data_IF_542076057949
#
_entry.id   IF_542076057949
#
_cell.length_a   1.000
_cell.length_b   1.000
_cell.length_c   1.000
_cell.angle_alpha   90.00
_cell.angle_beta   90.00
_cell.angle_gamma   90.00
#
_symmetry.space_group_name_H-M   'P 1'
#
loop_
_entity.id
_entity.type
_entity.pdbx_description
1 polymer ?
#
# COMPACT_ATOMS: atom_id res chain seq x y z
N UNK A 1 -29.15 7.96 -32.97
CA UNK A 1 -28.21 8.97 -32.05
C UNK A 1 -26.87 7.60 -32.26
N UNK A 2 -25.62 7.55 -33.00
CA UNK A 2 -24.45 6.28 -32.47
C UNK A 2 -24.07 6.40 -31.31
N UNK A 3 -24.45 6.13 -29.82
CA UNK A 3 -23.35 6.19 -28.78
C UNK A 3 -22.18 6.05 -29.61
N UNK A 4 -21.20 7.23 -29.39
CA UNK A 4 -19.84 6.92 -29.43
C UNK A 4 -19.14 5.81 -28.20
N UNK A 5 -18.98 5.20 -28.41
CA UNK A 5 -18.43 4.23 -27.07
C UNK A 5 -16.96 4.77 -26.76
N UNK A 6 -17.06 5.14 -25.66
CA UNK A 6 -15.97 5.97 -25.24
C UNK A 6 -14.75 4.34 -24.59
N UNK A 7 -13.73 4.67 -25.24
CA UNK A 7 -12.72 4.00 -24.94
C UNK A 7 -12.58 3.64 -23.58
N UNK A 8 -11.62 2.73 -23.11
CA UNK A 8 -12.03 2.29 -21.43
C UNK A 8 -10.66 3.07 -20.93
N UNK A 9 -10.48 3.69 -20.03
CA UNK A 9 -9.82 4.16 -18.94
C UNK A 9 -8.46 3.32 -18.57
N UNK A 10 -7.95 2.66 -19.29
CA UNK A 10 -6.91 1.80 -18.27
C UNK A 10 -6.72 2.61 -17.36
N UNK A 11 -5.78 3.46 -17.30
CA UNK A 11 -5.00 4.36 -16.40
C UNK A 11 -5.63 4.74 -15.00
N UNK A 12 -6.70 5.16 -15.38
CA UNK A 12 -7.34 5.54 -14.00
C UNK A 12 -8.08 4.38 -13.09
N UNK A 13 -8.24 3.10 -14.43
CA UNK A 13 -8.99 1.85 -13.66
C UNK A 13 -8.17 1.50 -12.64
N UNK A 14 -6.59 1.41 -13.55
CA UNK A 14 -5.72 0.75 -12.01
C UNK A 14 -5.19 1.59 -11.27
N UNK A 15 -5.08 2.78 -11.43
CA UNK A 15 -5.33 3.97 -9.75
C UNK A 15 -6.18 3.72 -9.21
N UNK A 16 -7.51 3.46 -9.25
CA UNK A 16 -8.38 3.49 -8.50
C UNK A 16 -8.32 2.34 -7.91
N UNK A 17 -8.34 0.90 -8.53
CA UNK A 17 -7.80 -0.17 -7.70
C UNK A 17 -6.45 -0.64 -6.96
N UNK A 18 -5.75 0.09 -7.01
CA UNK A 18 -4.09 0.39 -6.37
C UNK A 18 -5.00 1.04 -5.17
N UNK A 19 -5.63 2.39 -5.38
CA UNK A 19 -5.83 3.45 -4.19
C UNK A 19 -7.27 2.74 -3.25
N UNK A 20 -7.83 1.91 -3.81
CA UNK A 20 -9.06 0.91 -2.72
C UNK A 20 -8.25 0.02 -2.33
N UNK A 21 -7.45 -0.51 -2.97
CA UNK A 21 -6.74 -1.80 -2.15
C UNK A 21 -5.93 -1.30 -0.84
N UNK A 22 -4.95 0.30 -1.76
CA UNK A 22 -3.98 0.53 -0.66
C UNK A 22 -4.87 0.64 0.62
N UNK A 23 -5.90 1.85 0.69
CA UNK A 23 -7.02 2.04 2.14
C UNK A 23 -7.33 0.83 2.31
N UNK A 24 -8.08 -0.28 1.73
CA UNK A 24 -7.99 -1.56 2.74
C UNK A 24 -7.13 -2.24 3.32
N UNK A 25 -6.10 -1.83 2.98
CA UNK A 25 -4.35 -2.43 3.87
C UNK A 25 -4.36 -2.38 5.03
N UNK A 26 -4.23 -1.04 5.43
CA UNK A 26 -4.23 -0.30 6.49
C UNK A 26 -5.56 -1.22 7.70
N UNK A 27 -6.49 -1.04 6.92
CA UNK A 27 -7.98 -1.11 7.66
C UNK A 27 -7.92 -2.94 7.93
N UNK A 28 -7.65 -3.43 7.24
CA UNK A 28 -7.91 -5.28 6.80
C UNK A 28 -6.61 -5.50 8.09
N UNK A 29 -5.22 -4.88 8.00
CA UNK A 29 -3.70 -5.29 8.83
C UNK A 29 -4.99 -4.33 10.35
N UNK A 30 -5.42 -3.57 10.59
CA UNK A 30 -5.87 -3.46 12.45
C UNK A 30 -6.91 -4.21 13.04
N UNK A 31 -7.92 -4.93 11.59
CA UNK A 31 -8.55 -6.34 12.35
C UNK A 31 -7.65 -7.56 12.34
N UNK A 32 -6.69 -7.78 11.40
CA UNK A 32 -5.79 -8.90 11.93
C UNK A 32 -5.01 -8.48 12.86
N UNK A 33 -4.74 -7.30 13.68
CA UNK A 33 -3.69 -7.20 14.45
C UNK A 33 -4.85 -7.83 15.71
N UNK A 34 -6.37 -7.14 16.12
CA UNK A 34 -7.01 -7.18 17.20
C UNK A 34 -7.06 -9.15 16.62
N UNK A 35 -7.42 -9.33 16.03
CA UNK A 35 -8.21 -10.86 15.61
C UNK A 35 -6.52 -11.97 15.93
N UNK A 36 -4.91 -11.12 16.19
CA UNK A 36 -4.41 -12.36 15.98
C UNK A 36 -3.84 -12.88 17.45
N UNK A 37 -4.71 -12.43 18.15
CA UNK A 37 -4.07 -12.66 19.55
C UNK A 37 -5.33 -14.12 20.14
N UNK A 38 -6.25 -13.94 19.13
CA UNK A 38 -7.28 -15.16 19.48
C UNK A 38 -7.08 -16.33 18.88
N UNK A 39 -7.22 -17.73 19.04
CA UNK A 39 -7.46 -18.64 18.37
C UNK A 39 -7.92 -19.02 16.73
N UNK A 40 -7.48 -19.68 16.04
CA UNK A 40 -8.29 -19.36 14.58
C UNK A 40 -9.44 -19.98 14.68
N UNK A 41 -10.37 -18.74 14.21
CA UNK A 41 -11.54 -18.51 13.93
C UNK A 41 -12.12 -18.40 12.53
N UNK A 42 -13.44 -17.89 11.96
CA UNK A 42 -13.67 -17.74 10.77
C UNK A 42 -13.82 -16.28 10.72
N UNK A 43 -13.64 -15.61 11.50
CA UNK A 43 -13.23 -13.96 11.57
C UNK A 43 -12.01 -13.63 11.05
N UNK A 44 -10.95 -14.02 11.81
CA UNK A 44 -9.68 -13.99 11.77
C UNK A 44 -9.38 -14.55 10.18
N UNK A 45 -9.82 -15.99 10.07
CA UNK A 45 -9.14 -16.40 8.82
C UNK A 45 -9.93 -15.30 7.35
N UNK A 46 -11.05 -15.50 7.49
CA UNK A 46 -11.64 -13.86 6.80
C UNK A 46 -11.02 -12.19 6.71
N UNK A 47 -10.69 -12.14 7.67
CA UNK A 47 -9.80 -10.75 7.40
C UNK A 47 -8.59 -10.98 7.01
N UNK A 48 -7.34 -11.93 7.38
CA UNK A 48 -6.68 -12.58 6.80
C UNK A 48 -6.43 -13.12 5.42
N UNK A 49 -7.76 -13.29 4.87
CA UNK A 49 -8.20 -13.29 3.01
C UNK A 49 -8.32 -12.54 2.74
N UNK A 50 -9.11 -11.27 3.48
CA UNK A 50 -9.20 -9.77 2.89
C UNK A 50 -7.72 -9.37 2.62
N UNK A 51 -7.22 -9.36 3.56
CA UNK A 51 -5.52 -8.39 4.13
C UNK A 51 -4.90 -9.30 2.59
N UNK A 52 -4.77 -10.70 2.36
CA UNK A 52 -3.79 -11.24 1.38
C UNK A 52 -4.29 -10.87 0.02
N UNK A 53 -5.92 -10.64 -0.24
CA UNK A 53 -6.40 -10.52 -1.51
C UNK A 53 -5.88 -9.35 -1.77
N UNK A 54 -6.04 -7.99 -1.02
CA UNK A 54 -6.40 -7.00 -1.13
C UNK A 54 -4.78 -6.25 -1.21
N UNK A 55 -3.72 -7.04 -0.73
CA UNK A 55 -1.90 -7.04 -1.05
C UNK A 55 -1.50 -7.07 -2.14
N UNK A 56 -2.45 -8.53 -2.55
CA UNK A 56 -2.25 -9.06 -4.18
C UNK A 56 -2.45 -8.15 -5.26
N UNK A 57 -3.47 -7.73 -5.27
CA UNK A 57 -4.06 -6.73 -6.05
C UNK A 57 -3.36 -5.30 -6.13
N UNK A 58 -2.92 -4.81 -4.90
CA UNK A 58 -1.99 -4.05 -4.38
C UNK A 58 -0.84 -3.79 -5.32
N UNK A 59 -0.15 -5.10 -4.66
CA UNK A 59 1.15 -5.26 -5.75
C UNK A 59 1.09 -5.56 -7.25
N UNK A 60 0.09 -6.10 -7.78
CA UNK A 60 0.32 -6.38 -9.32
C UNK A 60 -0.42 -5.42 -10.01
N UNK A 61 -1.13 -4.41 -9.16
CA UNK A 61 -1.58 -3.63 -10.05
C UNK A 61 -0.59 -2.08 -9.77
N UNK A 62 0.23 -1.70 -8.73
CA UNK A 62 1.28 -1.08 -8.76
C UNK A 62 2.46 -1.29 -9.61
N UNK A 63 2.25 -2.82 -9.94
CA UNK A 63 3.94 -3.27 -11.43
C UNK A 63 3.08 -2.43 -12.58
N UNK A 64 1.49 -2.83 -12.72
CA UNK A 64 0.98 -2.27 -13.70
C UNK A 64 1.03 -0.36 -14.04
N UNK A 65 0.79 0.04 -13.14
CA UNK A 65 1.17 1.55 -12.99
C UNK A 65 2.19 2.27 -12.70
N UNK A 66 3.44 1.45 -12.57
CA UNK A 66 4.67 1.61 -13.25
C UNK A 66 5.28 1.25 -14.61
N UNK A 67 4.62 0.22 -14.98
CA UNK A 67 5.16 0.39 -16.65
C UNK A 67 4.02 0.92 -17.54
N UNK A 68 2.73 1.25 -16.72
CA UNK A 68 2.17 2.04 -17.95
C UNK A 68 2.50 3.41 -17.90
N UNK A 69 3.61 4.16 -17.12
CA UNK A 69 3.90 5.47 -16.39
C UNK A 69 5.36 5.42 -16.27
N UNK A 70 5.61 4.50 -16.99
CA UNK A 70 7.26 4.32 -16.90
C UNK A 70 8.41 5.14 -17.44
N UNK A 71 7.39 6.31 -18.80
CA UNK A 71 8.30 7.36 -19.19
C UNK A 71 8.35 8.31 -18.47
N UNK A 72 7.11 9.00 -17.93
CA UNK A 72 7.15 9.74 -16.83
C UNK A 72 7.72 9.46 -15.42
N UNK A 73 8.05 8.58 -15.01
CA UNK A 73 8.93 7.89 -13.56
C UNK A 73 10.13 8.52 -14.30
N UNK A 74 10.72 7.84 -15.42
CA UNK A 74 12.34 7.65 -16.12
C UNK A 74 12.95 9.32 -15.91
N UNK A 75 11.73 10.34 -16.58
CA UNK A 75 11.71 11.54 -16.50
C UNK A 75 12.28 12.21 -15.47
N UNK A 76 10.91 12.11 -14.60
CA UNK A 76 11.28 11.68 -12.95
C UNK A 76 12.54 11.90 -12.44
N UNK A 77 13.37 10.63 -12.26
CA UNK A 77 14.43 10.47 -12.00
C UNK A 77 15.58 10.86 -12.68
N UNK A 78 15.01 11.51 -14.11
CA UNK A 78 16.51 11.87 -14.89
C UNK A 78 16.50 13.26 -14.25
N UNK A 79 15.42 13.94 -14.08
CA UNK A 79 15.35 15.56 -13.54
C UNK A 79 15.72 15.60 -12.34
N UNK A 80 16.31 14.24 -10.91
CA UNK A 80 16.46 14.11 -9.92
C UNK A 80 18.09 14.05 -9.89
N UNK A 81 18.53 15.31 -10.25
CA UNK A 81 19.88 14.63 -10.54
C UNK A 81 20.76 15.83 -9.13
N UNK A 82 21.27 14.69 -8.17
CA UNK A 82 21.47 15.46 -7.07
C UNK A 82 20.77 15.16 -5.90
N UNK A 83 20.49 13.96 -5.31
CA UNK A 83 19.30 14.12 -4.25
C UNK A 83 20.13 14.34 -3.05
N UNK A 84 20.41 15.40 -2.66
CA UNK A 84 21.02 15.32 -0.99
C UNK A 84 19.77 15.23 -0.19
N UNK A 85 19.81 14.36 0.48
CA UNK A 85 18.98 13.71 1.22
C UNK A 85 18.58 15.10 1.81
N UNK A 86 17.07 15.96 2.45
CA UNK A 86 17.44 16.64 2.65
C UNK A 86 17.10 16.50 4.37
N UNK A 87 17.34 17.52 4.90
CA UNK A 87 17.40 17.15 6.89
C UNK A 87 15.80 16.56 7.26
N UNK A 88 14.87 17.51 6.68
CA UNK A 88 13.39 17.44 6.50
C UNK A 88 13.19 15.81 5.96
N UNK A 89 13.33 14.98 5.12
CA UNK A 89 13.87 13.66 4.58
C UNK A 89 13.97 12.90 5.69
N UNK A 90 15.62 13.53 6.19
CA UNK A 90 16.28 12.46 6.86
C UNK A 90 15.23 12.81 8.61
N UNK A 91 14.41 13.12 8.60
CA UNK A 91 13.60 13.35 9.80
C UNK A 91 12.55 12.76 9.69
N UNK A 92 11.54 12.91 8.51
CA UNK A 92 10.47 12.23 8.30
C UNK A 92 11.04 10.56 7.98
N UNK A 93 11.72 10.27 7.52
CA UNK A 93 12.65 8.53 8.03
C UNK A 93 12.74 8.34 9.23
N UNK A 94 13.52 9.10 10.50
CA UNK A 94 13.88 9.21 11.46
C UNK A 94 12.22 8.57 12.36
N UNK A 95 11.10 9.72 11.71
CA UNK A 95 9.92 9.90 12.52
C UNK A 95 9.37 8.24 12.34
N UNK A 96 9.40 7.62 11.16
CA UNK A 96 8.55 6.69 10.47
C UNK A 96 9.15 5.20 11.14
N UNK A 97 10.66 5.24 11.28
CA UNK A 97 11.13 4.16 11.99
C UNK A 97 10.91 4.22 13.22
N UNK A 98 10.74 5.30 14.06
CA UNK A 98 10.61 5.20 15.59
C UNK A 98 8.99 4.88 15.68
N UNK A 99 8.18 5.54 14.75
CA UNK A 99 7.13 4.91 14.79
C UNK A 99 6.62 3.16 14.49
N UNK A 100 6.79 3.07 13.21
CA UNK A 100 7.23 1.45 13.24
C UNK A 100 7.88 0.68 14.55
N UNK A 101 8.84 1.33 14.91
CA UNK A 101 9.47 0.47 16.00
C UNK A 101 8.88 0.51 17.12
N UNK A 102 8.12 1.73 17.73
CA UNK A 102 6.95 1.30 18.74
C UNK A 102 5.67 0.36 18.60
N UNK A 103 5.61 0.31 17.33
CA UNK A 103 4.52 -0.36 17.08
C UNK A 103 4.61 -2.13 17.07
N UNK A 104 5.85 -2.32 16.92
CA UNK A 104 6.52 -3.56 16.96
C UNK A 104 6.81 -4.06 18.07
N UNK A 105 7.38 -3.35 18.95
CA UNK A 105 7.63 -3.07 20.34
C UNK A 105 6.83 -3.35 21.17
N UNK A 106 5.28 -2.91 21.01
CA UNK A 106 3.80 -2.70 21.53
C UNK A 106 3.43 -4.43 21.79
N UNK A 107 3.94 -5.23 20.09
CA UNK A 107 3.00 -6.49 19.90
C UNK A 107 4.64 -7.63 20.94
N UNK A 108 5.59 -7.26 21.08
CA UNK A 108 6.32 -8.38 21.51
C UNK A 108 6.38 -7.79 23.24
N UNK A 109 5.58 -6.75 24.10
CA UNK A 109 5.44 -6.62 24.70
C UNK A 109 4.36 -7.28 25.89
N UNK A 110 3.09 -7.47 24.66
CA UNK A 110 1.97 -8.01 25.03
C UNK A 110 2.12 -9.48 25.61
N UNK A 111 3.53 -10.33 24.58
CA UNK A 111 3.59 -11.31 24.31
C UNK A 111 3.99 -12.52 25.34
N UNK A 112 4.74 -11.43 26.28
CA UNK A 112 5.20 -12.18 27.72
C UNK A 112 3.83 -11.82 28.48
#
# INVERSE_FOLDING_TARGET
>A
MMEKQRNFNKRAFISSVMFISGLGLPFSGYMNHILGFSGMNVSRHAWMSVHNVLGLLFVAFALWHIVLNWKVMKNYFRKVTGVILSRETVYAFSLVLICVGFFVLHAFHLSR
#
